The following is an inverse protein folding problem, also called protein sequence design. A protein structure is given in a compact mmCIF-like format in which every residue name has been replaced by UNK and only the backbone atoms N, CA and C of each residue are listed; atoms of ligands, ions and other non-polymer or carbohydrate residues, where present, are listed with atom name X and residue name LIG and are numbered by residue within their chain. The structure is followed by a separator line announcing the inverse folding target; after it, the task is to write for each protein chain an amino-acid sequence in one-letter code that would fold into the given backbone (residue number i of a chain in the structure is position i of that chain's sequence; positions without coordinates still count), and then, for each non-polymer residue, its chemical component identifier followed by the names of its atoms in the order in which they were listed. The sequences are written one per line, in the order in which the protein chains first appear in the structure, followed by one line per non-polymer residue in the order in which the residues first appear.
data_IF_787316322637
#
_entry.id   IF_787316322637
#
_cell.length_a   1.000
_cell.length_b   1.000
_cell.length_c   1.000
_cell.angle_alpha   90.00
_cell.angle_beta   90.00
_cell.angle_gamma   90.00
#
_symmetry.space_group_name_H-M   'P 1'
#
loop_
_entity.id
_entity.type
_entity.pdbx_description
1 polymer ?
#
# COMPACT_ATOMS: atom_id res chain seq x y z
N UNK A 1 35.34 4.72 -7.96
CA UNK A 1 33.33 4.72 -9.11
C UNK A 1 32.71 5.62 -7.41
N UNK A 2 32.75 6.40 -7.73
CA UNK A 2 31.76 7.83 -6.63
C UNK A 2 30.66 7.07 -5.92
N UNK A 3 30.47 6.02 -5.26
CA UNK A 3 29.22 5.67 -4.83
C UNK A 3 28.52 6.61 -3.84
N UNK A 4 27.45 6.95 -4.22
CA UNK A 4 26.58 8.33 -3.69
C UNK A 4 25.94 6.68 -2.82
N UNK A 5 26.23 7.30 -1.35
CA UNK A 5 26.33 6.37 -0.37
C UNK A 5 24.31 6.28 -0.53
N UNK A 6 23.63 7.19 0.04
CA UNK A 6 22.42 7.53 -0.06
C UNK A 6 21.97 6.59 -1.09
N UNK A 7 22.68 6.97 -2.27
CA UNK A 7 21.43 6.71 -3.47
C UNK A 7 21.55 4.74 -3.13
N UNK A 8 23.07 4.37 -2.52
CA UNK A 8 23.01 3.12 -2.70
C UNK A 8 21.77 2.53 -1.57
N UNK A 9 22.03 2.88 -0.47
CA UNK A 9 21.16 2.58 0.64
C UNK A 9 19.75 2.94 0.28
N UNK A 10 19.09 3.60 -0.23
CA UNK A 10 17.19 3.60 -0.98
C UNK A 10 17.49 2.17 -1.74
N UNK A 11 18.49 2.08 -2.92
CA UNK A 11 18.25 0.88 -3.48
C UNK A 11 18.18 -0.46 -2.97
N UNK A 12 19.20 -0.18 -1.73
CA UNK A 12 19.30 -1.61 -1.00
C UNK A 12 18.01 -1.91 -0.14
N UNK A 13 16.83 -0.84 0.25
CA UNK A 13 15.53 -1.27 0.86
C UNK A 13 14.88 -1.68 0.17
N UNK A 14 14.72 -1.03 -1.48
CA UNK A 14 14.13 -1.30 -2.30
C UNK A 14 14.47 -3.16 -2.44
N UNK A 15 15.73 -3.16 -2.87
CA UNK A 15 16.17 -4.66 -2.89
C UNK A 15 15.82 -6.01 -1.77
N UNK A 16 15.62 -5.39 -0.60
CA UNK A 16 15.49 -6.21 0.57
C UNK A 16 14.13 -6.08 1.02
N UNK A 17 13.44 -5.28 0.74
CA UNK A 17 11.70 -5.06 0.70
C UNK A 17 11.38 -6.22 -0.19
N UNK A 18 12.10 -5.76 -1.39
CA UNK A 18 11.27 -7.12 -2.82
C UNK A 18 11.64 -8.51 -2.96
N UNK A 19 12.98 -8.84 -2.33
CA UNK A 19 13.27 -9.83 -1.74
C UNK A 19 12.58 -10.85 -0.57
N UNK A 20 12.16 -10.09 0.31
CA UNK A 20 11.22 -10.32 1.42
C UNK A 20 9.85 -10.80 1.01
N UNK A 21 9.42 -9.53 0.27
CA UNK A 21 8.11 -10.19 -0.46
C UNK A 21 7.87 -11.23 -1.73
N UNK A 22 8.79 -11.51 -2.13
CA UNK A 22 8.67 -12.65 -3.08
C UNK A 22 8.98 -14.07 -2.40
N UNK A 23 9.84 -13.76 -1.31
CA UNK A 23 10.38 -15.00 -0.64
C UNK A 23 8.41 -15.75 -0.05
N UNK A 24 7.99 -14.54 0.55
CA UNK A 24 6.90 -15.07 1.31
C UNK A 24 5.64 -15.35 0.31
N UNK A 25 5.50 -14.61 -1.01
CA UNK A 25 4.77 -15.37 -1.83
C UNK A 25 5.35 -16.70 -2.98
N UNK A 26 6.28 -17.16 -2.69
CA UNK A 26 6.74 -18.34 -3.26
C UNK A 26 6.52 -18.97 -2.38
N UNK A 27 6.61 -19.06 -1.12
CA UNK A 27 6.33 -19.68 0.11
C UNK A 27 4.82 -19.81 0.28
N UNK A 28 4.29 -19.33 -0.11
CA UNK A 28 2.56 -19.00 -0.38
C UNK A 28 2.49 -18.55 0.91
N UNK A 29 2.76 -17.89 1.73
CA UNK A 29 2.17 -17.01 2.74
C UNK A 29 1.47 -16.01 2.53
N UNK A 30 1.65 -15.49 1.37
CA UNK A 30 0.70 -14.30 0.91
C UNK A 30 0.69 -14.50 -0.52
N UNK A 31 -0.89 -13.97 -1.10
CA UNK A 31 -1.13 -13.95 -2.26
C UNK A 31 -1.05 -12.45 -3.03
N UNK A 32 -1.27 -12.29 -4.26
CA UNK A 32 -1.03 -11.11 -4.68
C UNK A 32 -2.13 -10.68 -5.88
N UNK A 33 -3.45 -10.56 -5.27
CA UNK A 33 -4.58 -10.52 -6.68
C UNK A 33 -4.43 -9.35 -7.02
N UNK A 34 -4.63 -9.21 -8.36
CA UNK A 34 -5.03 -7.65 -9.20
C UNK A 34 -6.17 -7.06 -8.43
N UNK A 35 -6.15 -5.85 -8.09
CA UNK A 35 -6.97 -4.72 -7.78
C UNK A 35 -6.95 -3.57 -8.85
N UNK A 36 -8.08 -3.37 -9.26
CA UNK A 36 -8.05 -2.40 -10.11
C UNK A 36 -8.10 -1.33 -9.38
N UNK A 37 -7.47 0.28 -10.00
CA UNK A 37 -7.10 1.63 -9.33
C UNK A 37 -8.28 1.98 -8.76
N UNK A 38 -9.51 1.69 -9.30
CA UNK A 38 -10.75 2.53 -8.86
C UNK A 38 -10.90 1.99 -7.52
N UNK A 39 -11.02 0.82 -7.20
CA UNK A 39 -10.99 0.30 -6.03
C UNK A 39 -10.24 -0.84 -5.24
N UNK A 40 -9.01 0.40 -5.12
CA UNK A 40 -8.13 0.02 -4.33
C UNK A 40 -8.23 0.95 -3.07
N UNK A 41 -8.70 0.15 -1.96
CA UNK A 41 -8.98 1.20 -0.96
C UNK A 41 -7.68 1.50 -0.14
N UNK A 42 -6.71 0.92 -0.10
CA UNK A 42 -5.45 1.58 0.25
C UNK A 42 -4.91 2.89 -0.14
N UNK A 43 -5.62 3.26 -1.49
CA UNK A 43 -4.78 4.75 -1.93
C UNK A 43 -5.61 5.56 -1.27
N UNK A 44 -6.79 5.44 -0.74
CA UNK A 44 -7.13 6.58 0.45
C UNK A 44 -5.88 6.84 1.24
N UNK A 45 -5.30 6.31 1.65
CA UNK A 45 -4.00 6.47 2.52
C UNK A 45 -2.51 6.93 2.00
N UNK A 46 -2.83 6.88 0.79
CA UNK A 46 -1.18 6.90 -0.16
C UNK A 46 -1.08 7.94 -0.84
N UNK A 47 -2.01 8.40 -1.20
CA UNK A 47 -2.83 9.20 -2.32
C UNK A 47 -3.58 10.42 -2.33
N UNK A 48 -3.26 11.43 -3.13
CA UNK A 48 -4.13 12.55 -2.69
C UNK A 48 -5.46 12.17 -3.84
N UNK A 49 -6.67 12.15 -3.16
CA UNK A 49 -7.78 11.73 -4.31
C UNK A 49 -8.69 13.30 -4.24
N UNK A 50 -9.50 12.79 -5.51
CA UNK A 50 -10.76 13.44 -5.35
C UNK A 50 -11.34 13.40 -4.28
N UNK A 51 -12.57 14.31 -3.99
CA UNK A 51 -13.43 13.94 -3.17
C UNK A 51 -14.82 13.16 -3.05
N UNK A 52 -14.63 12.70 -4.43
CA UNK A 52 -15.72 11.89 -4.67
C UNK A 52 -15.00 10.29 -4.64
N UNK A 53 -14.02 10.15 -4.84
CA UNK A 53 -13.19 8.97 -5.30
C UNK A 53 -12.64 8.62 -3.86
N UNK A 54 -12.24 9.47 -2.65
CA UNK A 54 -11.61 9.52 -1.67
C UNK A 54 -13.32 9.16 -0.27
N UNK A 55 -14.16 9.63 -0.82
CA UNK A 55 -15.64 9.09 0.21
C UNK A 55 -16.22 7.84 -0.77
N UNK A 56 -15.79 7.38 -1.93
CA UNK A 56 -16.29 6.24 -2.52
C UNK A 56 -15.35 5.35 -1.78
N UNK A 57 -14.03 4.88 -2.24
CA UNK A 57 -13.23 4.04 -1.32
C UNK A 57 -13.24 4.20 0.35
N UNK A 58 -13.59 5.37 1.38
CA UNK A 58 -14.03 5.17 3.04
C UNK A 58 -15.39 4.53 2.90
N UNK A 59 -16.43 4.58 2.08
CA UNK A 59 -17.43 3.80 3.04
C UNK A 59 -17.02 2.15 2.27
N UNK A 60 -15.76 1.90 1.08
CA UNK A 60 -15.54 0.15 1.07
C UNK A 60 -14.66 0.05 2.12
N UNK A 61 -14.20 1.09 3.34
CA UNK A 61 -13.44 0.10 4.38
C UNK A 61 -14.26 -0.23 5.49
N UNK A 62 -15.42 -0.09 5.27
CA UNK A 62 -16.51 -0.24 6.36
C UNK A 62 -16.15 0.47 8.15
N UNK A 63 -15.87 1.48 7.80
CA UNK A 63 -15.88 2.15 8.64
C UNK A 63 -17.35 3.00 8.78
N UNK A 64 -18.32 2.03 9.50
CA UNK A 64 -19.70 2.41 9.93
C UNK A 64 -19.32 3.43 11.37
N UNK A 65 -19.75 4.41 10.91
CA UNK A 65 -19.94 4.93 12.12
C UNK A 65 -20.15 4.48 13.73
N UNK A 66 -19.23 4.38 14.38
CA UNK A 66 -19.42 4.05 15.94
C UNK A 66 -20.67 5.19 16.14
N UNK A 67 -21.55 4.95 17.05
CA UNK A 67 -21.95 6.49 17.10
C UNK A 67 -21.57 6.60 18.30
N UNK A 68 -20.82 8.18 18.29
CA UNK A 68 -20.09 8.77 19.29
C UNK A 68 -21.42 8.57 21.04
N UNK A 69 -20.82 7.14 21.56
CA UNK A 69 -21.77 7.21 22.51
C UNK A 69 -21.09 8.67 23.68
N UNK A 70 -22.47 9.74 23.35
CA UNK A 70 -22.29 10.87 24.21
C UNK A 70 -22.09 10.27 25.65
#
# INVERSE_FOLDING_TARGET
IVANHVYHERTKHIEVDCHSIREAYDRRIITLPHVSTPVQIADVLTKSLTSQLHNFLINKLMLLDLPASI
#
